data_IF_837492609430
#
_entry.id   IF_837492609430
#
_cell.length_a   1.000
_cell.length_b   1.000
_cell.length_c   1.000
_cell.angle_alpha   90.00
_cell.angle_beta   90.00
_cell.angle_gamma   90.00
#
_symmetry.space_group_name_H-M   'P 1'
#
loop_
_entity.id
_entity.type
_entity.pdbx_description
1 polymer ?
#
# COMPACT_ATOMS: atom_id res chain seq x y z
N UNK A 1 10.98 -10.53 8.33
CA UNK A 1 9.85 -10.82 9.00
C UNK A 1 10.13 -11.82 9.97
N UNK A 2 9.96 -12.74 9.59
CA UNK A 2 10.54 -14.59 10.50
C UNK A 2 10.97 -13.62 11.90
N UNK A 3 12.31 -13.76 11.60
CA UNK A 3 13.40 -13.29 12.91
C UNK A 3 12.44 -11.96 14.11
N UNK A 4 11.82 -10.98 13.01
CA UNK A 4 11.20 -9.57 14.01
C UNK A 4 9.91 -10.77 14.93
N UNK A 5 9.46 -11.85 14.17
CA UNK A 5 7.96 -12.19 14.46
C UNK A 5 8.72 -13.39 15.92
N UNK A 6 9.40 -13.92 15.43
CA UNK A 6 10.23 -15.44 16.33
C UNK A 6 11.20 -15.01 17.55
N UNK A 7 12.28 -14.11 17.19
CA UNK A 7 12.98 -13.50 17.90
C UNK A 7 13.31 -12.64 18.95
N UNK A 8 12.02 -11.50 17.89
CA UNK A 8 11.96 -9.98 18.76
C UNK A 8 10.16 -9.85 19.23
N UNK A 9 9.60 -10.96 19.34
CA UNK A 9 8.23 -10.84 20.04
C UNK A 9 7.19 -10.06 19.04
N UNK A 10 7.63 -9.09 17.83
CA UNK A 10 6.39 -8.91 17.09
C UNK A 10 5.39 -9.89 16.94
N UNK A 11 4.98 -9.91 17.30
CA UNK A 11 3.92 -11.09 16.95
C UNK A 11 2.52 -10.39 16.09
N UNK A 12 2.46 -9.30 16.40
CA UNK A 12 0.99 -8.78 15.85
C UNK A 12 1.25 -7.54 14.44
N UNK A 13 0.82 -8.15 13.33
CA UNK A 13 0.85 -6.98 12.07
C UNK A 13 -0.64 -6.26 12.35
N UNK A 14 -0.49 -5.07 12.72
CA UNK A 14 -1.20 -4.03 12.54
C UNK A 14 -2.33 -3.39 11.07
N UNK A 15 -1.17 -2.98 10.45
CA UNK A 15 -1.40 -3.07 9.23
C UNK A 15 -0.40 -3.03 7.88
N UNK A 16 -1.01 -3.45 6.41
CA UNK A 16 -0.26 -3.21 5.67
C UNK A 16 -0.68 -2.25 4.74
N UNK A 17 0.33 -1.34 4.25
CA UNK A 17 -0.42 -0.26 3.13
C UNK A 17 0.53 0.14 2.57
N UNK A 18 0.13 0.55 1.33
CA UNK A 18 1.09 0.97 0.38
C UNK A 18 0.97 2.75 -0.12
N UNK A 19 2.36 3.34 -0.56
CA UNK A 19 2.05 5.00 -0.97
C UNK A 19 2.93 4.67 -1.94
N UNK A 20 2.22 6.09 -3.01
CA UNK A 20 2.45 6.51 -3.99
C UNK A 20 2.85 7.76 -4.20
N UNK A 21 4.17 7.97 -4.19
CA UNK A 21 5.35 8.75 -3.99
C UNK A 21 5.63 9.76 -5.74
N UNK A 22 4.76 9.33 -6.35
CA UNK A 22 4.79 9.88 -7.71
C UNK A 22 4.62 11.30 -7.86
N UNK A 23 3.89 12.34 -7.02
CA UNK A 23 3.61 13.90 -6.83
C UNK A 23 4.19 14.21 -6.07
N UNK A 24 5.59 13.27 -5.03
CA UNK A 24 5.82 13.86 -4.19
C UNK A 24 7.51 15.21 -4.09
N UNK A 25 7.67 15.76 -4.04
CA UNK A 25 8.59 17.02 -4.82
C UNK A 25 9.81 16.39 -3.34
N UNK A 26 9.15 16.39 -2.16
CA UNK A 26 10.14 17.12 -0.80
C UNK A 26 11.34 15.58 -0.20
N UNK A 27 12.71 15.67 -0.57
CA UNK A 27 13.35 14.63 -0.26
C UNK A 27 12.87 13.74 0.78
N UNK A 28 12.71 12.63 0.45
CA UNK A 28 12.46 11.08 1.33
C UNK A 28 13.67 10.90 2.47
N UNK A 29 13.40 10.94 3.93
CA UNK A 29 14.16 10.19 5.22
C UNK A 29 14.32 8.77 4.37
N UNK A 30 15.34 7.99 3.32
CA UNK A 30 15.62 6.76 2.92
C UNK A 30 17.16 6.30 3.69
N UNK A 31 17.24 5.26 4.07
CA UNK A 31 18.86 5.26 4.43
C UNK A 31 19.56 4.80 3.72
N UNK A 32 21.27 5.12 4.02
CA UNK A 32 21.84 5.03 2.54
C UNK A 32 22.19 3.46 2.51
N UNK A 33 22.12 3.24 0.92
CA UNK A 33 22.35 1.82 0.39
C UNK A 33 20.62 1.23 0.12
N UNK A 34 19.43 2.44 0.23
CA UNK A 34 18.56 1.84 -0.26
C UNK A 34 18.25 2.89 -1.43
N UNK A 35 17.89 2.41 -2.37
CA UNK A 35 17.08 3.58 -3.40
C UNK A 35 15.86 3.75 -3.24
N UNK A 36 15.57 4.88 -3.87
CA UNK A 36 14.42 5.34 -3.29
C UNK A 36 13.51 5.08 -4.87
N UNK A 37 12.13 4.34 -4.62
CA UNK A 37 11.19 4.50 -5.74
C UNK A 37 9.96 4.52 -5.57
N UNK A 38 8.93 4.44 -6.70
CA UNK A 38 7.87 5.08 -7.02
C UNK A 38 6.44 4.39 -5.42
N UNK A 39 6.82 3.36 -5.44
CA UNK A 39 5.72 2.51 -4.66
C UNK A 39 6.42 2.52 -3.08
N UNK A 40 5.86 2.68 -1.85
CA UNK A 40 6.68 1.60 -0.65
C UNK A 40 5.42 1.27 -0.05
N UNK A 41 5.65 0.52 0.15
CA UNK A 41 4.87 -0.80 1.04
C UNK A 41 5.45 -0.84 2.37
N UNK A 42 4.36 -0.22 3.42
CA UNK A 42 4.36 0.15 4.73
C UNK A 42 3.81 -0.99 5.83
N UNK A 43 4.53 -1.60 6.33
CA UNK A 43 3.99 -2.59 7.42
C UNK A 43 4.16 -2.18 9.17
N UNK A 44 3.15 -2.23 9.67
CA UNK A 44 3.67 -1.82 11.01
C UNK A 44 3.65 -3.16 12.21
N UNK A 45 4.38 -3.41 12.70
CA UNK A 45 4.32 -4.74 13.77
C UNK A 45 4.21 -3.87 15.43
N UNK A 46 3.66 -4.76 15.95
CA UNK A 46 3.22 -4.24 17.13
C UNK A 46 3.74 -5.75 18.15
N UNK A 47 4.85 -5.61 19.73
CA UNK A 47 5.08 -6.28 19.98
C UNK A 47 4.19 -6.15 21.42
N UNK A 48 3.34 -6.81 22.06
CA UNK A 48 2.82 -6.57 23.37
C UNK A 48 3.39 -6.71 24.71
N UNK A 49 4.39 -7.90 24.09
CA UNK A 49 5.36 -7.72 25.44
C UNK A 49 6.14 -7.09 25.83
N UNK A 50 6.99 -6.56 24.50
CA UNK A 50 7.74 -5.12 24.70
C UNK A 50 7.15 -3.67 24.93
N UNK A 51 5.35 -3.81 24.74
CA UNK A 51 4.81 -2.66 24.33
C UNK A 51 5.66 -1.81 23.43
N UNK A 52 6.25 -1.89 22.22
CA UNK A 52 6.89 -1.35 21.55
C UNK A 52 6.48 -1.70 19.93
N UNK A 53 6.57 -0.72 19.18
CA UNK A 53 5.82 -0.69 17.51
C UNK A 53 6.91 -0.66 16.82
N UNK A 54 7.41 -1.45 15.64
CA UNK A 54 8.15 -1.12 14.59
C UNK A 54 7.29 -0.91 13.14
N UNK A 55 7.88 0.13 12.43
CA UNK A 55 7.35 0.08 11.12
C UNK A 55 8.41 -0.39 10.42
N UNK A 56 8.45 -0.79 9.06
CA UNK A 56 9.14 -1.98 8.18
C UNK A 56 9.03 -0.54 6.42
N UNK A 57 9.47 -0.23 5.69
CA UNK A 57 9.10 0.04 4.78
C UNK A 57 10.23 -0.17 4.18
N UNK A 58 9.20 -0.90 2.92
CA UNK A 58 9.50 -1.88 1.31
C UNK A 58 9.84 -0.61 0.27
N UNK A 59 10.75 -0.80 -0.74
CA UNK A 59 10.87 -0.34 -1.79
C UNK A 59 10.14 -1.18 -3.24
N UNK A 60 9.40 -0.51 -3.58
CA UNK A 60 8.74 -1.46 -4.55
C UNK A 60 8.93 -0.37 -6.17
N UNK A 61 9.65 -1.12 -6.92
CA UNK A 61 9.64 -0.56 -7.85
C UNK A 61 8.28 -0.13 -8.91
N UNK A 62 8.25 0.85 -9.96
CA UNK A 62 7.41 0.96 -10.10
C UNK A 62 7.15 0.06 -12.05
N UNK A 63 8.27 -0.21 -12.50
CA UNK A 63 8.36 -1.08 -13.86
C UNK A 63 7.97 -2.66 -13.19
N UNK A 64 7.94 -3.42 -12.36
CA UNK A 64 7.92 -4.78 -11.58
C UNK A 64 7.36 -4.41 -9.91
N UNK A 65 6.29 -3.80 -9.87
CA UNK A 65 5.73 -4.03 -8.68
C UNK A 65 5.25 -4.99 -8.14
N UNK A 66 5.76 -5.32 -7.25
CA UNK A 66 5.90 -6.46 -6.39
C UNK A 66 6.74 -6.39 -5.33
N UNK A 67 6.22 -7.49 -4.20
CA UNK A 67 6.62 -7.52 -3.13
C UNK A 67 6.14 -9.08 -2.59
N UNK A 68 7.21 -9.93 -1.94
CA UNK A 68 7.13 -11.13 -0.89
C UNK A 68 5.94 -11.06 -0.14
N UNK A 69 4.50 -11.77 -0.62
CA UNK A 69 3.72 -11.85 0.65
C UNK A 69 4.06 -12.23 2.47
N UNK A 70 3.73 -11.65 3.17
CA UNK A 70 3.21 -11.42 4.56
C UNK A 70 2.23 -12.49 5.58
N UNK A 71 1.50 -13.21 4.34
CA UNK A 71 0.97 -14.14 4.76
C UNK A 71 1.31 -15.37 5.52
N UNK A 72 2.29 -16.04 5.05
CA UNK A 72 2.94 -17.17 5.67
C UNK A 72 3.61 -16.60 6.61
N UNK A 73 3.82 -15.24 7.82
CA UNK A 73 4.13 -15.45 8.79
C UNK A 73 2.88 -14.84 9.61
N UNK A 74 2.06 -13.26 8.92
CA UNK A 74 1.24 -13.03 9.54
C UNK A 74 -0.49 -13.63 8.80
N UNK A 75 -0.80 -14.07 9.03
CA UNK A 75 -2.23 -14.89 7.95
C UNK A 75 -3.21 -13.69 8.14
N UNK A 76 -3.23 -12.75 9.36
CA UNK A 76 -4.09 -11.58 9.27
C UNK A 76 -3.77 -10.56 7.87
N UNK A 77 -3.25 -10.15 7.52
CA UNK A 77 -2.22 -9.48 6.43
C UNK A 77 -3.04 -9.37 4.87
N UNK A 78 -3.74 -10.67 4.54
CA UNK A 78 -4.52 -11.44 3.45
C UNK A 78 -5.63 -10.18 3.10
N UNK A 79 -6.30 -9.68 3.99
CA UNK A 79 -6.84 -8.30 3.07
C UNK A 79 -6.35 -7.30 3.00
N UNK A 80 -5.41 -7.04 3.93
CA UNK A 80 -4.58 -6.01 3.48
C UNK A 80 -3.70 -6.02 2.43
N UNK A 81 -2.83 -7.36 2.03
CA UNK A 81 -2.48 -7.21 0.75
C UNK A 81 -3.17 -6.89 -0.21
N UNK A 82 -4.54 -7.59 -0.18
CA UNK A 82 -5.12 -7.47 -1.20
C UNK A 82 -6.10 -5.91 -1.42
N UNK A 83 -6.08 -5.40 -0.24
CA UNK A 83 -6.29 -4.06 -0.57
C UNK A 83 -5.01 -2.86 -1.29
N UNK A 84 -3.92 -3.23 -0.98
CA UNK A 84 -2.75 -2.76 -1.53
C UNK A 84 -2.67 -3.04 -3.31
N UNK A 85 -2.77 -4.16 -3.34
CA UNK A 85 -3.18 -4.73 -4.99
C UNK A 85 -3.98 -3.72 -5.48
N UNK A 86 -5.49 -4.13 -5.13
CA UNK A 86 -6.48 -3.44 -5.35
C UNK A 86 -6.20 -1.75 -5.74
N UNK A 87 -6.17 -1.26 -4.66
CA UNK A 87 -5.51 0.10 -4.79
C UNK A 87 -4.58 0.30 -5.52
N UNK A 88 -3.35 0.45 -5.57
CA UNK A 88 -2.08 0.48 -5.92
C UNK A 88 -1.19 -0.60 -6.99
N UNK A 89 -2.34 -1.48 -7.23
CA UNK A 89 -1.58 -2.62 -8.22
C UNK A 89 -0.11 -3.12 -7.84
N UNK A 90 0.31 -3.43 -6.47
CA UNK A 90 1.31 -4.38 -6.03
C UNK A 90 0.91 -5.31 -5.86
N UNK A 91 1.85 -6.22 -6.29
CA UNK A 91 1.70 -7.46 -6.23
C UNK A 91 2.51 -8.44 -5.02
N UNK A 92 1.58 -9.12 -4.93
CA UNK A 92 2.02 -10.10 -3.17
C UNK A 92 2.47 -11.37 -3.49
N UNK A 93 3.94 -11.59 -3.98
CA UNK A 93 4.29 -13.18 -4.14
C UNK A 93 3.64 -14.21 -3.45
N UNK A 94 3.14 -15.14 -3.20
CA UNK A 94 3.17 -16.18 -2.54
C UNK A 94 1.60 -16.22 -1.93
N UNK A 95 0.77 -15.23 -2.52
CA UNK A 95 -0.62 -14.85 -1.75
C UNK A 95 -1.57 -15.87 -2.20
N UNK A 96 -2.88 -16.59 -0.99
CA UNK A 96 -3.15 -17.40 -1.31
C UNK A 96 -4.27 -16.87 -2.26
N UNK A 97 -4.94 -15.94 -2.38
CA UNK A 97 -5.78 -15.29 -3.55
C UNK A 97 -5.97 -13.93 -3.61
N UNK A 98 -5.12 -13.49 -4.35
CA UNK A 98 -4.88 -12.17 -4.69
C UNK A 98 -5.75 -11.24 -5.70
N UNK A 99 -6.96 -12.04 -5.25
CA UNK A 99 -8.55 -10.84 -5.83
C UNK A 99 -8.93 -9.70 -5.67
N UNK A 100 -9.14 -8.87 -6.11
CA UNK A 100 -9.82 -7.19 -5.91
C UNK A 100 -10.96 -7.37 -4.91
N UNK A 101 -10.74 -6.20 -3.70
CA UNK A 101 -11.62 -6.59 -2.60
C UNK A 101 -12.33 -5.50 -2.64
N UNK A 102 -12.30 -4.16 -3.01
CA UNK A 102 -12.68 -2.76 -2.18
C UNK A 102 -13.31 -2.54 -3.97
N UNK A 103 -13.06 -2.62 -5.30
CA UNK A 103 -13.38 -2.10 -6.38
C UNK A 103 -14.33 -3.42 -7.42
N UNK A 104 -15.48 -3.06 -7.58
CA UNK A 104 -16.04 -3.83 -8.37
C UNK A 104 -14.96 -4.83 -9.50
N UNK A 105 -15.34 -6.63 -9.81
CA UNK A 105 -14.62 -7.22 -10.07
C UNK A 105 -14.29 -6.74 -11.54
N UNK A 106 -14.74 -5.79 -12.63
CA UNK A 106 -14.56 -5.58 -13.78
C UNK A 106 -14.10 -4.10 -13.56
N UNK A 107 -13.46 -3.60 -12.24
CA UNK A 107 -12.76 -2.48 -12.50
C UNK A 107 -11.94 -2.48 -13.53
N UNK A 108 -11.53 -1.80 -14.06
CA UNK A 108 -9.87 -1.19 -14.69
C UNK A 108 -9.17 -0.25 -13.48
N UNK A 109 -7.81 -0.74 -13.57
CA UNK A 109 -6.56 0.12 -12.76
C UNK A 109 -6.71 -0.19 -11.33
N UNK A 110 -6.43 0.85 -10.82
CA UNK A 110 -5.55 0.82 -9.04
C UNK A 110 -6.05 2.54 -8.63
N UNK A 111 -7.00 2.89 -8.27
CA UNK A 111 -7.33 4.58 -7.76
C UNK A 111 -6.62 5.40 -6.75
N UNK A 112 -5.79 4.38 -6.24
CA UNK A 112 -4.91 5.52 -4.92
C UNK A 112 -3.74 5.76 -5.50
N UNK A 113 -3.28 5.45 -6.65
CA UNK A 113 -2.47 6.20 -7.71
C UNK A 113 -2.72 7.19 -7.94
N UNK A 114 -1.46 8.27 -8.25
CA UNK A 114 -1.26 9.78 -8.60
C UNK A 114 -1.14 10.10 -9.89
N UNK A 115 -1.10 8.76 -10.69
CA UNK A 115 -1.67 9.32 -12.07
C UNK A 115 -3.09 8.56 -12.76
N UNK A 116 -3.88 8.18 -11.70
CA UNK A 116 -5.40 7.74 -11.92
C UNK A 116 -5.84 8.93 -11.55
N UNK A 117 -6.90 9.02 -13.11
CA UNK A 117 -7.87 10.50 -12.70
C UNK A 117 -8.98 10.30 -11.56
N UNK A 118 -8.93 11.33 -10.80
CA UNK A 118 -10.54 11.22 -9.95
C UNK A 118 -11.28 11.74 -10.61
N UNK A 119 -12.36 11.60 -10.78
CA UNK A 119 -14.00 11.19 -11.56
C UNK A 119 -14.33 12.21 -10.67
N UNK A 120 -14.47 13.63 -11.10
CA UNK A 120 -15.15 14.77 -10.39
C UNK A 120 -16.47 15.08 -11.48
N UNK A 121 -17.80 15.53 -10.40
CA UNK A 121 -18.89 16.27 -11.15
C UNK A 121 -18.64 17.29 -10.76
N UNK A 122 -18.41 18.54 -11.51
CA UNK A 122 -19.20 19.74 -11.74
C UNK A 122 -19.94 20.57 -11.04
N UNK A 123 -20.01 21.22 -9.92
CA UNK A 123 -21.25 21.78 -8.93
C UNK A 123 -22.51 22.31 -10.22
N UNK A 124 -23.24 22.10 -10.24
CA UNK A 124 -24.45 22.81 -11.07
C UNK A 124 -25.21 23.40 -10.02
N UNK A 125 -25.07 24.84 -10.46
CA UNK A 125 -25.86 25.50 -10.09
C UNK A 125 -27.29 25.72 -11.09
N UNK A 126 -28.43 26.05 -10.27
CA UNK A 126 -29.38 26.60 -11.41
C UNK A 126 -29.58 28.32 -11.77
N UNK A 127 -29.81 28.79 -13.05
CA UNK A 127 -30.15 29.56 -13.22
C UNK A 127 -28.69 30.65 -13.76
N UNK A 128 -27.76 29.95 -13.40
CA UNK A 128 -26.06 30.53 -13.93
C UNK A 128 -25.90 29.97 -15.28
N UNK A 129 -26.02 30.79 -16.66
CA UNK A 129 -25.15 30.26 -17.59
C UNK A 129 -23.49 30.23 -17.29
N UNK A 130 -22.87 29.42 -17.40
CA UNK A 130 -21.62 29.31 -17.88
C UNK A 130 -21.12 29.40 -19.32
N UNK A 131 -20.92 31.58 -19.55
CA UNK A 131 -20.43 31.64 -20.57
C UNK A 131 -18.82 31.67 -20.13
N UNK A 132 -18.38 30.42 -21.14
CA UNK A 132 -16.71 30.16 -20.94
C UNK A 132 -15.71 31.46 -21.33
#
# INVERSE_FOLDING_TARGET
MRSLRDDEGFNVCIDVTAVDYLTYEASRDIPAGVDAERFEVVVNLLSHEHRSRVRIRVQVPEHDPSCPTLFDVHPGTEAFEREAYDMFGIRFDGHPDLSRILMPEEWEGHPLRKDYAVGRIPVQFKGVVNER
#
